data_IF_018501144549
#
_entry.id   IF_018501144549
#
_cell.length_a   1.000
_cell.length_b   1.000
_cell.length_c   1.000
_cell.angle_alpha   90.00
_cell.angle_beta   90.00
_cell.angle_gamma   90.00
#
_symmetry.space_group_name_H-M   'P 1'
#
loop_
_entity.id
_entity.type
_entity.pdbx_description
1 polymer ?
#
# COMPACT_ATOMS: atom_id res chain seq x y z
N UNK A 1 -10.91 4.59 -2.43
CA UNK A 1 -11.74 4.58 -1.68
C UNK A 1 -11.50 2.76 -1.38
N UNK A 2 -11.10 2.42 0.05
CA UNK A 2 -10.81 1.17 0.13
C UNK A 2 -12.01 0.65 0.64
N UNK A 3 -11.55 -1.17 -0.32
CA UNK A 3 -12.86 -1.99 0.02
C UNK A 3 -12.12 -3.01 0.95
N UNK A 4 -12.98 -3.78 1.89
CA UNK A 4 -12.47 -4.63 2.93
C UNK A 4 -12.58 -6.09 1.69
N UNK A 5 -12.02 -6.99 2.12
CA UNK A 5 -11.58 -8.09 1.71
C UNK A 5 -12.84 -8.95 1.40
N UNK A 6 -13.78 -8.92 2.53
CA UNK A 6 -15.23 -9.26 2.21
C UNK A 6 -15.71 -9.05 1.27
N UNK A 7 -15.84 -7.57 1.03
CA UNK A 7 -16.49 -6.55 -0.28
C UNK A 7 -15.98 -7.21 -1.52
N UNK A 8 -15.11 -7.11 -1.76
CA UNK A 8 -14.06 -7.69 -2.92
C UNK A 8 -14.13 -8.98 -3.34
N UNK A 9 -14.26 -10.23 -2.52
CA UNK A 9 -14.86 -11.55 -2.39
C UNK A 9 -16.45 -11.84 -3.02
N UNK A 10 -17.29 -10.34 -2.36
CA UNK A 10 -18.68 -10.41 -3.37
C UNK A 10 -18.68 -9.57 -4.33
N UNK A 11 -17.96 -8.81 -4.66
CA UNK A 11 -17.64 -7.83 -6.26
C UNK A 11 -16.01 -8.14 -6.43
N UNK A 12 -15.88 -8.88 -7.63
CA UNK A 12 -14.90 -9.52 -7.94
C UNK A 12 -14.28 -8.43 -8.86
N UNK A 13 -15.06 -8.19 -9.55
CA UNK A 13 -15.49 -6.66 -10.69
C UNK A 13 -14.59 -5.40 -10.11
N UNK A 14 -14.49 -5.89 -8.85
CA UNK A 14 -13.69 -3.98 -8.41
C UNK A 14 -12.22 -4.74 -7.87
N UNK A 15 -11.73 -5.82 -7.97
CA UNK A 15 -10.63 -6.56 -8.01
C UNK A 15 -9.71 -5.92 -9.07
N UNK A 16 -8.63 -5.07 -8.76
CA UNK A 16 -7.47 -4.25 -9.50
C UNK A 16 -7.98 -2.98 -10.25
N UNK A 17 -9.37 -2.15 -9.56
CA UNK A 17 -9.46 -0.73 -9.31
C UNK A 17 -9.02 0.10 -9.09
N UNK A 18 -8.35 -0.45 -7.61
CA UNK A 18 -7.07 -0.08 -6.89
C UNK A 18 -6.00 0.40 -8.04
N UNK A 19 -5.93 -0.68 -8.96
CA UNK A 19 -4.11 -0.92 -9.70
C UNK A 19 -4.49 0.43 -11.11
N UNK A 20 -5.93 0.67 -11.26
CA UNK A 20 -5.92 1.87 -12.64
C UNK A 20 -5.72 2.83 -12.44
N UNK A 21 -6.84 3.26 -10.90
CA UNK A 21 -6.43 4.49 -10.09
C UNK A 21 -5.31 5.07 -9.56
N UNK A 22 -3.89 4.15 -9.43
CA UNK A 22 -2.76 4.26 -9.05
C UNK A 22 -1.59 4.33 -9.70
N UNK A 23 -1.61 3.33 -11.45
CA UNK A 23 -1.62 4.39 -12.62
C UNK A 23 -1.69 5.16 -13.07
N UNK A 24 -2.68 6.38 -12.44
CA UNK A 24 -3.23 7.29 -12.87
C UNK A 24 -2.69 8.33 -12.15
N UNK A 25 -2.48 7.77 -10.65
CA UNK A 25 -1.60 9.10 -9.36
C UNK A 25 -0.48 8.81 -9.99
N UNK A 26 0.47 7.59 -10.58
CA UNK A 26 2.02 7.50 -11.15
C UNK A 26 2.06 8.52 -12.22
N UNK A 27 1.20 8.89 -13.69
CA UNK A 27 1.07 9.78 -13.98
C UNK A 27 1.37 11.21 -14.05
N UNK A 28 0.49 11.31 -12.63
CA UNK A 28 0.49 12.73 -12.00
C UNK A 28 2.09 13.08 -11.76
N UNK A 29 2.57 12.32 -10.75
CA UNK A 29 3.80 11.50 -9.64
C UNK A 29 4.82 11.92 -11.11
N UNK A 30 4.54 11.69 -12.22
CA UNK A 30 5.75 11.82 -12.93
C UNK A 30 5.81 13.31 -13.52
N UNK A 31 4.78 14.21 -13.46
CA UNK A 31 5.15 15.79 -13.72
C UNK A 31 5.39 16.86 -12.89
N UNK A 32 5.55 16.30 -11.20
CA UNK A 32 5.93 17.17 -10.29
C UNK A 32 6.69 16.47 -9.10
N UNK A 33 7.61 17.43 -8.62
CA UNK A 33 7.77 16.63 -7.18
C UNK A 33 6.88 16.49 -6.17
N UNK A 34 6.74 15.07 -5.82
CA UNK A 34 6.05 14.26 -4.92
C UNK A 34 6.69 13.52 -3.66
N UNK A 35 6.06 13.58 -2.53
CA UNK A 35 6.20 13.10 -1.45
C UNK A 35 5.80 12.08 -0.89
N UNK A 36 6.13 10.60 -0.89
CA UNK A 36 4.89 9.46 -0.59
C UNK A 36 5.49 8.65 0.37
N UNK A 37 5.04 8.90 1.40
CA UNK A 37 4.86 8.49 2.63
C UNK A 37 4.29 7.04 3.20
N UNK A 38 4.65 5.88 3.22
CA UNK A 38 4.62 4.58 3.46
C UNK A 38 4.35 3.57 4.38
N UNK A 39 3.08 3.63 5.00
CA UNK A 39 3.03 2.67 6.00
C UNK A 39 3.10 1.39 6.00
N UNK A 40 4.29 0.64 6.43
CA UNK A 40 4.57 -0.67 5.94
C UNK A 40 3.54 -1.85 6.74
N UNK A 41 2.98 -1.04 7.25
CA UNK A 41 1.80 -2.24 8.22
C UNK A 41 0.70 -2.45 7.34
N UNK A 42 0.30 -1.26 6.24
CA UNK A 42 -1.05 -1.37 5.76
C UNK A 42 -2.19 -0.86 6.56
N UNK A 43 -2.36 -0.81 7.72
CA UNK A 43 -3.46 -0.79 8.71
C UNK A 43 -2.96 -0.33 10.06
N UNK A 44 -3.97 0.35 10.81
CA UNK A 44 -3.79 0.76 11.98
C UNK A 44 -3.49 -0.25 13.17
N UNK A 45 -2.44 -0.26 14.13
CA UNK A 45 -1.93 -1.23 14.55
C UNK A 45 -2.91 -0.82 16.16
N UNK A 46 -3.46 -2.51 16.03
CA UNK A 46 -4.17 -2.66 17.49
C UNK A 46 -3.55 -4.26 18.17
N UNK A 47 -4.23 -4.28 19.10
CA UNK A 47 -3.47 -5.29 20.05
C UNK A 47 -4.09 -6.82 19.59
N UNK A 48 -5.19 -6.74 19.14
CA UNK A 48 -6.10 -7.61 18.28
C UNK A 48 -5.11 -8.04 16.94
N UNK A 49 -4.85 -7.29 16.40
CA UNK A 49 -4.37 -7.85 15.13
C UNK A 49 -2.72 -7.84 15.59
N UNK A 50 -2.12 -7.43 16.10
CA UNK A 50 -0.55 -7.81 16.67
C UNK A 50 -0.64 -8.99 17.15
N UNK A 51 -1.87 -9.72 17.70
CA UNK A 51 -1.50 -11.39 18.90
C UNK A 51 -2.24 -12.10 17.53
N UNK A 52 -3.66 -11.45 16.88
CA UNK A 52 -3.93 -12.43 15.65
C UNK A 52 -3.41 -12.83 14.19
N UNK A 53 -2.05 -12.06 13.90
CA UNK A 53 -0.74 -12.39 13.12
C UNK A 53 0.34 -13.03 13.68
N UNK A 54 0.29 -13.40 15.26
CA UNK A 54 2.03 -13.77 15.46
C UNK A 54 3.00 -12.95 14.80
N UNK A 55 2.93 -11.36 15.24
CA UNK A 55 3.71 -10.69 14.80
C UNK A 55 5.12 -10.53 15.56
N UNK A 56 6.45 -10.86 15.04
CA UNK A 56 8.00 -10.37 15.27
C UNK A 56 8.20 -9.65 15.97
N UNK A 57 7.53 -8.16 15.92
CA UNK A 57 7.81 -7.45 16.09
C UNK A 57 7.28 -6.77 17.29
N UNK A 58 7.71 -6.70 18.39
CA UNK A 58 6.94 -5.34 19.56
C UNK A 58 6.10 -4.78 19.44
N UNK A 59 5.82 -4.25 18.44
CA UNK A 59 4.94 -3.22 18.01
C UNK A 59 4.44 -3.12 17.13
N UNK A 60 5.14 -3.50 16.02
CA UNK A 60 4.80 -3.72 15.25
C UNK A 60 3.71 -4.96 14.26
N UNK A 61 2.77 -4.56 13.39
CA UNK A 61 2.55 -5.66 12.77
C UNK A 61 3.32 -6.23 11.29
N UNK A 62 3.06 -7.37 10.49
CA UNK A 62 3.66 -7.86 9.90
C UNK A 62 3.91 -6.73 8.65
N UNK A 63 5.09 -6.67 7.93
CA UNK A 63 4.91 -5.50 7.12
C UNK A 63 4.45 -6.31 5.41
N UNK A 64 3.67 -5.12 4.98
CA UNK A 64 3.65 -5.82 3.72
C UNK A 64 3.76 -4.63 2.06
N UNK A 65 4.32 -5.74 1.67
CA UNK A 65 5.29 -5.16 0.27
C UNK A 65 4.48 -4.45 -0.70
N UNK A 66 3.27 -4.45 -0.86
CA UNK A 66 2.53 -3.92 -1.76
C UNK A 66 2.37 -2.50 -2.13
N UNK A 67 2.75 -1.50 -0.80
CA UNK A 67 3.08 -0.02 -0.85
C UNK A 67 4.08 -0.02 -1.47
N UNK A 68 5.41 -0.62 -0.96
CA UNK A 68 6.83 -0.60 -1.52
C UNK A 68 6.85 -0.54 -2.92
N UNK A 69 6.45 -1.84 -3.35
CA UNK A 69 6.30 -2.40 -4.58
C UNK A 69 5.69 -1.21 -5.48
N UNK A 70 4.65 -1.08 -5.01
CA UNK A 70 3.74 0.17 -6.02
C UNK A 70 4.60 1.26 -6.22
N UNK A 71 5.46 1.92 -5.16
CA UNK A 71 6.20 3.20 -5.23
C UNK A 71 7.22 2.97 -6.46
N UNK A 72 7.90 1.72 -6.43
CA UNK A 72 9.05 1.28 -7.15
C UNK A 72 8.37 0.70 -8.94
N UNK A 73 7.38 0.54 -8.91
CA UNK A 73 6.80 -0.13 -10.09
C UNK A 73 6.32 1.45 -11.25
N UNK A 74 5.83 2.62 -9.93
CA UNK A 74 5.46 3.81 -10.58
C UNK A 74 6.76 4.74 -10.61
N UNK A 75 7.37 4.71 -10.20
CA UNK A 75 8.39 6.42 -9.61
C UNK A 75 9.97 5.37 -9.82
N UNK A 76 10.26 4.09 -10.14
CA UNK A 76 11.36 3.32 -9.63
C UNK A 76 12.41 4.44 -10.53
N UNK A 77 12.16 5.07 -11.51
CA UNK A 77 13.36 5.69 -12.39
C UNK A 77 13.66 6.98 -12.23
N UNK A 78 12.21 7.99 -11.37
CA UNK A 78 12.86 9.12 -10.81
C UNK A 78 12.88 9.27 -9.48
N UNK A 79 13.01 7.77 -8.43
CA UNK A 79 13.29 7.70 -7.70
C UNK A 79 14.70 8.67 -6.99
N UNK A 80 14.66 9.66 -6.27
CA UNK A 80 16.03 9.64 -6.36
C UNK A 80 16.71 9.44 -4.73
N UNK A 81 15.78 9.19 -4.02
CA UNK A 81 16.23 8.40 -2.34
C UNK A 81 15.15 7.94 -1.79
N UNK A 82 15.20 6.45 -0.96
CA UNK A 82 14.64 6.41 0.52
C UNK A 82 15.00 6.84 1.64
N UNK A 83 14.49 7.09 2.32
CA UNK A 83 14.93 7.59 3.31
C UNK A 83 14.40 6.86 4.84
#
# INVERSE_FOLDING_TARGET
KRYTKAFLDKHPELKGKDLEITKEACELFKRQPVTVVNYLEGTRFTPVKHAGQASPYRYLLKPKAGGVAFVLAALGEQLDAVL
#
